data_IF_847495188579
#
_entry.id   IF_847495188579
#
_cell.length_a   1.000
_cell.length_b   1.000
_cell.length_c   1.000
_cell.angle_alpha   90.00
_cell.angle_beta   90.00
_cell.angle_gamma   90.00
#
_symmetry.space_group_name_H-M   'P 1'
#
loop_
_entity.id
_entity.type
_entity.pdbx_description
1 polymer ?
#
# COMPACT_ATOMS: atom_id res chain seq x y z
N UNK A 1 19.42 -0.67 2.05
CA UNK A 1 19.43 -1.54 0.20
C UNK A 1 17.83 -2.03 0.13
N UNK A 2 17.45 -1.85 -1.04
CA UNK A 2 16.53 -1.91 -1.54
C UNK A 2 16.59 -3.58 -1.80
N UNK A 3 15.47 -4.07 -1.18
CA UNK A 3 15.01 -6.15 -1.76
C UNK A 3 14.36 -6.06 -2.68
N UNK A 4 15.16 -6.36 -3.61
CA UNK A 4 13.96 -6.95 -4.93
C UNK A 4 13.70 -8.12 -4.66
N UNK A 5 12.07 -7.90 -5.02
CA UNK A 5 11.71 -9.37 -5.53
C UNK A 5 12.27 -10.31 -6.11
N UNK A 6 12.40 -11.70 -5.93
CA UNK A 6 13.41 -12.82 -6.11
C UNK A 6 12.46 -13.87 -6.26
N UNK A 7 11.84 -14.69 -7.55
CA UNK A 7 10.92 -15.56 -7.64
C UNK A 7 11.99 -17.23 -7.53
N UNK A 8 13.66 -17.14 -7.17
CA UNK A 8 13.77 -18.22 -6.94
C UNK A 8 13.75 -18.24 -5.60
N UNK A 9 13.60 -17.45 -4.28
CA UNK A 9 13.53 -17.18 -3.47
C UNK A 9 12.57 -18.00 -2.56
N UNK A 10 12.65 -19.07 -1.85
CA UNK A 10 11.29 -19.28 -1.08
C UNK A 10 10.48 -18.47 -0.52
N UNK A 11 11.09 -17.33 0.38
CA UNK A 11 10.79 -17.17 1.37
C UNK A 11 9.27 -16.27 0.66
N UNK A 12 10.40 -15.42 -0.36
CA UNK A 12 9.38 -14.45 -1.19
C UNK A 12 8.28 -15.62 -2.01
N UNK A 13 8.31 -16.36 -2.34
CA UNK A 13 6.99 -17.24 -3.16
C UNK A 13 6.20 -17.38 -1.97
N UNK A 14 6.54 -17.54 -0.60
CA UNK A 14 5.80 -18.09 0.27
C UNK A 14 4.86 -16.99 0.68
N UNK A 15 5.67 -15.58 0.92
CA UNK A 15 4.79 -14.45 1.17
C UNK A 15 3.59 -14.01 -0.43
N UNK A 16 3.85 -14.35 -1.35
CA UNK A 16 2.76 -14.66 -2.32
C UNK A 16 1.96 -15.45 -2.28
N UNK A 17 2.07 -16.68 -1.86
CA UNK A 17 1.02 -17.55 -1.35
C UNK A 17 0.24 -17.30 0.28
N UNK A 18 0.82 -16.93 0.48
CA UNK A 18 0.41 -15.86 1.94
C UNK A 18 -0.55 -14.94 1.84
N UNK A 19 -0.15 -13.70 0.72
CA UNK A 19 -1.19 -12.59 -0.06
C UNK A 19 -2.25 -13.52 -0.36
N UNK A 20 -2.42 -14.33 -1.22
CA UNK A 20 -3.45 -14.91 -1.89
C UNK A 20 -4.21 -15.42 -0.77
N UNK A 21 -3.80 -16.20 0.28
CA UNK A 21 -4.33 -17.03 1.16
C UNK A 21 -5.58 -15.82 2.01
N UNK A 22 -4.42 -14.79 2.64
CA UNK A 22 -5.21 -13.68 2.81
C UNK A 22 -5.88 -13.19 2.41
N UNK A 23 -6.18 -12.86 0.81
CA UNK A 23 -7.04 -11.90 0.01
C UNK A 23 -8.43 -12.64 -0.58
N UNK A 24 -7.91 -14.47 -0.73
CA UNK A 24 -9.27 -15.11 -1.03
C UNK A 24 -9.18 -16.72 -0.10
N UNK A 25 -9.56 -16.69 1.13
CA UNK A 25 -9.83 -16.91 1.71
C UNK A 25 -10.51 -18.31 1.14
N UNK A 26 -10.43 -19.72 1.08
CA UNK A 26 -10.28 -21.07 0.78
C UNK A 26 -10.79 -21.01 -0.50
N UNK A 27 -9.92 -19.97 -1.74
CA UNK A 27 -9.57 -20.64 -2.87
C UNK A 27 -8.40 -20.66 -2.72
N UNK A 28 -7.92 -21.78 -3.74
CA UNK A 28 -6.61 -22.51 -3.85
C UNK A 28 -6.01 -21.57 -5.12
N UNK A 29 -4.54 -21.44 -5.19
CA UNK A 29 -3.77 -20.78 -5.80
C UNK A 29 -3.36 -21.49 -6.89
N UNK A 30 -3.54 -21.85 -7.86
CA UNK A 30 -3.16 -22.93 -9.20
C UNK A 30 -1.80 -22.28 -9.42
N UNK A 31 -1.16 -21.37 -9.15
CA UNK A 31 0.56 -20.98 -9.28
C UNK A 31 0.59 -19.81 -9.11
N UNK A 32 1.97 -19.39 -8.74
CA UNK A 32 2.56 -18.64 -8.70
C UNK A 32 2.33 -17.47 -10.08
N UNK A 33 2.36 -18.35 -10.82
CA UNK A 33 2.26 -17.47 -12.38
C UNK A 33 0.74 -18.36 -12.82
N UNK A 34 -0.51 -17.37 -13.02
CA UNK A 34 -1.74 -17.39 -12.97
C UNK A 34 -2.89 -16.14 -13.25
N UNK A 35 -3.84 -16.21 -13.98
CA UNK A 35 -4.83 -15.34 -14.55
C UNK A 35 -5.28 -14.83 -12.94
N UNK A 36 -5.34 -15.54 -11.92
CA UNK A 36 -6.12 -15.73 -10.71
C UNK A 36 -5.75 -14.02 -10.36
N UNK A 37 -4.63 -14.10 -10.60
CA UNK A 37 -3.38 -12.49 -9.91
C UNK A 37 -4.57 -11.57 -10.52
N UNK A 38 -4.71 -11.48 -11.86
CA UNK A 38 -6.30 -10.32 -12.27
C UNK A 38 -7.27 -9.52 -11.50
N UNK A 39 -7.72 -10.88 -10.39
CA UNK A 39 -8.95 -10.51 -9.75
C UNK A 39 -8.74 -9.82 -8.53
N UNK A 40 -6.70 -10.06 -8.06
CA UNK A 40 -6.34 -9.34 -6.90
C UNK A 40 -6.03 -7.32 -7.61
N UNK A 41 -6.00 -7.13 -8.88
CA UNK A 41 -5.89 -6.25 -9.78
C UNK A 41 -4.44 -6.48 -9.94
N UNK A 42 -3.59 -6.99 -10.19
CA UNK A 42 -2.37 -7.42 -10.65
C UNK A 42 -2.50 -7.06 -12.21
N UNK A 43 -1.44 -6.34 -13.08
CA UNK A 43 -1.02 -6.09 -14.61
C UNK A 43 -1.48 -7.51 -15.01
N UNK A 44 -0.86 -8.56 -14.75
CA UNK A 44 -0.93 -9.47 -15.36
C UNK A 44 -0.62 -11.06 -14.78
N UNK A 45 -0.36 -12.05 -15.47
CA UNK A 45 -0.72 -13.06 -14.68
C UNK A 45 0.33 -13.52 -13.36
N UNK A 46 1.50 -12.87 -13.83
CA UNK A 46 3.17 -12.71 -12.60
C UNK A 46 3.29 -11.31 -11.98
N UNK A 47 2.64 -11.87 -10.53
CA UNK A 47 2.83 -10.29 -9.98
C UNK A 47 4.20 -9.88 -9.92
N UNK A 48 5.34 -11.10 -10.03
CA UNK A 48 6.87 -10.35 -9.71
C UNK A 48 6.76 -9.16 -11.04
N UNK A 49 6.33 -9.20 -11.41
CA UNK A 49 6.73 -8.21 -12.97
C UNK A 49 6.04 -6.85 -12.28
N UNK A 50 5.20 -6.70 -11.27
CA UNK A 50 5.34 -5.21 -10.70
C UNK A 50 5.69 -4.69 -9.24
N UNK A 51 6.41 -5.50 -9.09
CA UNK A 51 7.45 -5.27 -7.84
C UNK A 51 8.62 -4.53 -7.86
N UNK A 52 8.18 -3.29 -9.30
CA UNK A 52 9.82 -3.02 -9.53
C UNK A 52 10.12 -1.72 -8.52
N UNK A 53 9.21 -0.61 -9.07
CA UNK A 53 9.55 0.88 -7.38
C UNK A 53 9.63 0.63 -6.71
N UNK A 54 9.11 -0.02 -5.67
CA UNK A 54 8.80 -0.62 -4.56
C UNK A 54 9.54 -1.90 -3.89
N UNK A 55 9.64 -2.77 -5.05
CA UNK A 55 10.34 -4.35 -4.36
C UNK A 55 9.96 -5.10 -3.30
N UNK A 56 10.24 -6.16 -2.69
CA UNK A 56 9.72 -6.58 -2.29
C UNK A 56 8.77 -6.68 -1.00
N UNK A 57 9.12 -5.15 -0.49
CA UNK A 57 8.31 -4.00 0.46
C UNK A 57 6.85 -4.09 0.78
N UNK A 58 7.00 -4.32 -0.36
CA UNK A 58 5.10 -4.13 -1.06
C UNK A 58 4.47 -5.20 -1.38
N UNK A 59 4.73 -5.91 -1.26
CA UNK A 59 4.47 -7.37 -0.92
C UNK A 59 4.32 -7.41 0.30
N UNK A 60 4.69 -7.45 1.38
CA UNK A 60 4.95 -7.72 2.79
C UNK A 60 4.01 -6.51 3.16
N UNK A 61 3.70 -5.54 2.49
CA UNK A 61 2.76 -4.25 3.34
C UNK A 61 1.52 -4.34 2.79
N UNK A 62 1.43 -5.06 1.35
CA UNK A 62 0.14 -5.43 1.06
C UNK A 62 -0.49 -6.70 1.84
N UNK A 63 0.16 -7.70 2.00
CA UNK A 63 -0.02 -8.98 3.18
C UNK A 63 -0.22 -8.49 4.53
N UNK A 64 0.53 -7.44 5.44
CA UNK A 64 0.42 -6.90 6.77
C UNK A 64 -1.08 -6.05 6.52
N UNK A 65 -1.15 -5.45 5.55
CA UNK A 65 -3.47 -4.77 5.48
C UNK A 65 -4.06 -6.09 5.70
N UNK A 66 -3.85 -7.14 4.72
CA UNK A 66 -4.63 -8.37 4.39
C UNK A 66 -4.78 -8.88 5.78
N UNK A 67 -3.69 -9.10 6.56
CA UNK A 67 -3.94 -9.43 7.88
C UNK A 67 -4.26 -8.63 9.23
N UNK A 68 -3.93 -7.92 8.91
CA UNK A 68 -3.68 -6.39 10.08
C UNK A 68 -5.36 -5.86 10.02
N UNK A 69 -5.86 -5.60 9.00
CA UNK A 69 -7.18 -5.02 8.70
C UNK A 69 -7.96 -5.40 7.54
N UNK A 70 -8.09 -6.64 7.93
CA UNK A 70 -8.83 -7.89 6.89
C UNK A 70 -10.11 -7.11 6.14
N UNK A 71 -10.88 -6.46 7.31
CA UNK A 71 -12.42 -5.79 6.97
C UNK A 71 -12.14 -4.46 5.87
N UNK A 72 -11.13 -3.64 6.43
CA UNK A 72 -10.91 -2.93 5.70
C UNK A 72 -10.17 -2.79 4.09
N UNK A 73 -9.11 -3.90 3.92
CA UNK A 73 -8.14 -4.47 2.59
C UNK A 73 -9.44 -5.57 1.87
N UNK A 74 -10.48 -5.58 2.49
CA UNK A 74 -11.35 -6.30 1.76
C UNK A 74 -12.78 -5.22 1.13
N UNK A 75 -13.35 -4.59 2.01
CA UNK A 75 -14.31 -3.43 1.66
C UNK A 75 -13.24 -2.90 -0.12
N UNK A 76 -11.90 -2.50 0.29
CA UNK A 76 -11.27 -1.47 -0.81
C UNK A 76 -11.12 -2.94 -1.88
N UNK A 77 -10.95 -3.81 -1.94
CA UNK A 77 -10.25 -4.82 -2.82
C UNK A 77 -11.79 -4.85 -3.33
N UNK A 78 -13.02 -5.00 -2.87
CA UNK A 78 -14.33 -5.14 -3.24
C UNK A 78 -14.78 -4.18 -3.94
N UNK A 79 -13.99 -2.84 -4.05
CA UNK A 79 -14.55 -1.79 -4.15
C UNK A 79 -15.90 -1.16 -3.51
N UNK A 80 -16.16 -1.50 -2.45
CA UNK A 80 -17.04 -1.27 -1.67
C UNK A 80 -17.23 0.23 -1.38
N UNK A 81 -18.39 0.32 -1.21
CA UNK A 81 -18.87 1.64 -1.31
C UNK A 81 -18.53 3.14 -1.99
N UNK A 82 -19.47 4.32 -2.15
CA UNK A 82 -19.18 5.55 -2.82
C UNK A 82 -19.62 4.54 -4.32
N UNK A 83 -20.38 6.23 -5.19
CA UNK A 83 -20.19 5.88 -6.91
C UNK A 83 -18.83 5.97 -6.92
N UNK A 84 -18.30 5.32 -8.19
CA UNK A 84 -17.32 4.64 -8.77
C UNK A 84 -17.02 4.79 -10.24
N UNK A 85 -16.09 5.42 -10.80
CA UNK A 85 -16.34 5.82 -11.95
C UNK A 85 -16.09 4.44 -12.91
N UNK A 86 -16.23 4.06 -14.29
CA UNK A 86 -15.95 2.92 -14.75
C UNK A 86 -14.33 2.79 -14.70
N UNK A 87 -13.11 3.26 -15.42
CA UNK A 87 -11.88 3.28 -15.21
C UNK A 87 -11.94 3.52 -13.63
N UNK A 88 -11.90 2.35 -13.26
CA UNK A 88 -11.03 2.16 -11.52
C UNK A 88 -9.68 1.84 -11.60
N UNK A 89 -9.12 2.05 -10.36
CA UNK A 89 -7.66 1.84 -10.13
C UNK A 89 -6.98 0.01 -9.39
N UNK A 90 -6.40 -0.42 -10.45
CA UNK A 90 -5.83 -1.59 -10.39
C UNK A 90 -5.97 -1.91 -8.95
N UNK A 91 -6.45 -2.84 -7.14
CA UNK A 91 -6.03 -2.55 -6.32
C UNK A 91 -4.64 -3.39 -6.09
N UNK A 92 -4.43 -4.19 -6.23
CA UNK A 92 -2.27 -4.85 -6.08
C UNK A 92 -1.84 -3.37 -6.77
N UNK A 93 -1.49 -2.63 -7.79
CA UNK A 93 -0.60 -2.24 -8.51
C UNK A 93 -0.76 -0.85 -7.97
N UNK A 94 -2.08 -0.50 -7.12
CA UNK A 94 -2.08 1.07 -6.39
C UNK A 94 -1.38 0.43 -5.15
N UNK A 95 -1.53 -0.59 -4.11
CA UNK A 95 -0.78 -0.78 -3.52
C UNK A 95 1.03 -0.72 -3.45
N UNK A 96 1.43 -0.81 -5.16
CA UNK A 96 2.60 -1.02 -4.63
C UNK A 96 3.27 0.33 -5.47
N UNK A 97 2.43 0.81 -5.41
CA UNK A 97 2.96 2.73 -6.31
C UNK A 97 2.80 2.88 -4.51
N UNK A 98 1.36 2.92 -3.69
CA UNK A 98 1.67 3.51 -2.56
C UNK A 98 2.69 3.28 -1.61
N UNK A 99 3.24 2.18 -1.50
CA UNK A 99 4.27 1.81 -1.21
C UNK A 99 5.78 2.53 -1.56
N UNK A 100 5.80 2.80 -2.97
CA UNK A 100 6.83 3.75 -3.54
C UNK A 100 6.82 4.76 -3.42
N UNK A 101 5.36 5.83 -3.05
CA UNK A 101 5.08 7.27 -2.89
C UNK A 101 5.74 6.94 -1.39
N UNK A 102 5.40 6.25 -0.37
CA UNK A 102 5.99 6.19 0.83
C UNK A 102 7.09 6.14 0.90
N UNK A 103 7.91 5.73 0.50
CA UNK A 103 9.17 5.70 -0.29
C UNK A 103 9.91 6.95 -0.20
N UNK A 104 9.42 7.36 -1.34
CA UNK A 104 9.96 9.08 -1.98
C UNK A 104 9.46 9.80 -0.76
N UNK A 105 8.27 10.07 0.11
CA UNK A 105 8.31 11.04 0.70
C UNK A 105 9.13 10.30 1.82
N UNK A 106 9.91 9.19 2.39
CA UNK A 106 10.65 9.67 3.57
C UNK A 106 12.08 9.27 3.02
N UNK A 107 12.58 9.87 1.54
CA UNK A 107 13.50 9.51 1.29
C UNK A 107 14.49 8.56 1.44
N UNK A 108 13.60 7.67 1.01
CA UNK A 108 14.58 6.16 1.63
C UNK A 108 15.68 5.85 0.75
N UNK A 109 15.36 6.48 -0.27
CA UNK A 109 16.69 5.67 -1.43
C UNK A 109 17.78 6.19 -1.44
N UNK A 110 17.86 7.35 -0.85
CA UNK A 110 19.30 8.11 -0.01
C UNK A 110 20.57 8.33 -1.39
N UNK A 111 19.98 9.78 -1.51
CA UNK A 111 20.60 10.66 -2.51
C UNK A 111 20.33 12.40 -2.28
N UNK A 112 19.32 13.05 -1.73
CA UNK A 112 18.89 14.00 -1.55
C UNK A 112 18.73 14.51 -0.15
N UNK A 113 18.84 15.79 0.41
CA UNK A 113 18.16 16.48 1.54
C UNK A 113 17.53 16.06 2.56
N UNK A 114 17.98 15.65 3.69
CA UNK A 114 17.46 14.67 5.19
C UNK A 114 15.91 16.03 5.55
N UNK A 115 14.55 15.34 4.47
CA UNK A 115 13.02 16.30 5.30
C UNK A 115 12.88 16.07 6.70
N UNK A 116 12.55 16.86 6.97
CA UNK A 116 11.98 17.18 8.68
C UNK A 116 11.29 15.60 9.12
N UNK A 117 10.07 15.80 8.19
CA UNK A 117 9.22 14.41 7.95
C UNK A 117 9.79 13.71 8.01
N UNK A 118 11.12 12.77 7.16
CA UNK A 118 12.42 11.59 7.60
C UNK A 118 12.37 11.41 8.83
N UNK A 119 12.68 12.36 9.61
CA UNK A 119 13.21 12.76 11.06
C UNK A 119 11.98 12.60 12.20
N UNK A 120 10.86 12.91 11.46
CA UNK A 120 9.81 12.40 12.53
C UNK A 120 9.33 11.11 12.26
N UNK A 121 9.55 10.66 11.17
CA UNK A 121 9.36 8.87 10.87
C UNK A 121 9.92 8.06 11.39
N UNK A 122 11.28 8.50 11.21
CA UNK A 122 12.23 7.57 11.92
C UNK A 122 12.35 7.39 13.55
N UNK A 123 11.69 8.75 14.10
CA UNK A 123 11.08 8.37 16.17
C UNK A 123 9.92 7.54 15.80
N UNK A 124 9.48 7.58 15.07
CA UNK A 124 7.63 6.83 15.08
C UNK A 124 8.60 5.56 15.13
N UNK A 125 9.16 5.31 13.75
CA UNK A 125 9.82 3.73 13.69
C UNK A 125 10.76 3.14 14.95
N UNK A 126 11.44 4.29 15.49
CA UNK A 126 12.20 3.36 16.53
C UNK A 126 11.00 2.89 17.97
N UNK A 127 10.14 3.15 17.70
CA UNK A 127 9.28 2.98 18.95
C UNK A 127 7.94 1.92 18.56
N UNK A 128 7.88 2.17 16.98
CA UNK A 128 7.02 0.60 16.63
C UNK A 128 7.74 0.32 15.12
N UNK A 129 7.96 -0.75 15.31
CA UNK A 129 8.43 -1.74 13.78
C UNK A 129 7.58 -1.54 13.03
N UNK A 130 6.85 -2.04 13.13
CA UNK A 130 5.44 -1.82 12.09
C UNK A 130 5.09 -0.66 11.39
N UNK A 131 5.48 1.23 12.04
CA UNK A 131 5.11 1.80 11.59
C UNK A 131 4.96 2.30 9.93
N UNK A 132 5.67 1.60 9.50
CA UNK A 132 5.83 1.65 8.30
C UNK A 132 4.37 1.27 7.35
N UNK A 133 4.21 -0.19 7.88
CA UNK A 133 3.36 -1.14 7.41
C UNK A 133 1.73 -0.29 8.18
N UNK A 134 1.46 0.05 8.74
CA UNK A 134 0.07 1.39 9.59
C UNK A 134 0.30 2.21 8.57
N UNK A 135 1.69 3.04 8.52
CA UNK A 135 1.52 4.20 7.76
C UNK A 135 1.21 3.70 6.42
N UNK A 136 1.55 2.42 5.51
CA UNK A 136 1.00 2.02 4.35
C UNK A 136 -0.47 1.85 4.19
N UNK A 137 -1.04 1.68 5.51
CA UNK A 137 -2.84 0.72 5.46
C UNK A 137 -3.11 2.15 5.30
N UNK A 138 -2.80 3.16 5.91
CA UNK A 138 -3.71 4.69 6.73
C UNK A 138 -3.51 5.25 4.92
N UNK A 139 -2.29 5.05 4.30
CA UNK A 139 -2.20 5.99 2.84
C UNK A 139 -3.49 5.13 2.17
N UNK A 140 -3.21 3.52 1.84
CA UNK A 140 -4.68 3.31 0.72
C UNK A 140 -5.76 3.63 1.43
N UNK A 141 -6.37 3.54 2.51
CA UNK A 141 -7.76 4.18 2.37
C UNK A 141 -7.93 5.75 2.34
N UNK A 142 -6.56 6.48 2.77
CA UNK A 142 -6.86 7.64 2.21
C UNK A 142 -6.77 8.06 0.52
N UNK A 143 -5.85 7.07 -0.12
CA UNK A 143 -6.15 7.13 -1.61
C UNK A 143 -7.28 6.76 -1.73
N UNK A 144 -8.30 5.68 -1.40
CA UNK A 144 -9.16 5.51 -1.83
C UNK A 144 -10.49 6.13 -1.55
N UNK A 145 -10.52 7.12 -0.58
CA UNK A 145 -11.38 8.12 0.28
C UNK A 145 -11.47 8.94 -1.01
N UNK A 146 -9.95 9.81 -1.23
CA UNK A 146 -10.14 10.78 -2.37
C UNK A 146 -10.18 10.55 -3.78
N UNK A 147 -10.36 8.98 -3.57
CA UNK A 147 -10.42 8.76 -5.18
C UNK A 147 -12.05 8.69 -5.64
N UNK A 148 -12.74 8.55 -4.56
CA UNK A 148 -14.17 8.46 -4.27
C UNK A 148 -14.84 9.93 -4.18
N UNK A 149 -13.99 10.81 -3.31
CA UNK A 149 -14.68 12.10 -3.49
C UNK A 149 -14.54 12.66 -4.63
N UNK A 150 -13.35 12.18 -5.45
CA UNK A 150 -13.40 13.38 -6.71
C UNK A 150 -13.96 12.29 -7.65
N UNK A 151 -14.83 11.61 -7.41
CA UNK A 151 -15.20 10.26 -8.89
C UNK A 151 -14.25 10.02 -9.98
N UNK A 152 -12.63 9.63 -9.10
CA UNK A 152 -11.25 9.75 -10.21
C UNK A 152 -11.61 8.79 -10.91
N UNK A 153 -11.22 8.96 -11.92
CA UNK A 153 -11.04 7.99 -13.06
C UNK A 153 -9.09 7.88 -13.39
N UNK A 154 -8.74 6.45 -13.66
CA UNK A 154 -7.52 6.01 -14.18
C UNK A 154 -6.75 6.76 -14.42
N UNK A 155 -7.23 8.04 -15.40
CA UNK A 155 -6.41 8.95 -15.97
C UNK A 155 -5.63 9.76 -14.67
N UNK A 156 -6.19 9.95 -13.57
CA UNK A 156 -6.24 10.89 -12.25
C UNK A 156 -5.70 10.32 -11.46
N UNK A 157 -5.10 9.10 -11.81
CA UNK A 157 -4.37 7.95 -10.27
C UNK A 157 -2.89 8.99 -9.63
N UNK A 158 -2.28 9.36 -10.67
CA UNK A 158 -1.05 9.75 -10.11
C UNK A 158 -1.25 11.36 -9.43
N UNK A 159 -2.39 11.89 -10.29
CA UNK A 159 -3.21 13.37 -8.97
C UNK A 159 -3.89 12.96 -7.59
N UNK A 160 -4.20 11.95 -7.45
CA UNK A 160 -4.51 11.02 -6.33
C UNK A 160 -3.37 10.82 -5.69
N UNK A 161 -2.77 10.13 -5.95
CA UNK A 161 -1.57 9.97 -5.15
C UNK A 161 -0.60 10.41 -4.62
N UNK A 162 -0.45 11.94 -5.19
CA UNK A 162 -0.01 13.09 -4.86
C UNK A 162 -0.42 14.16 -3.71
N UNK A 163 -1.82 13.93 -4.02
CA UNK A 163 -3.00 14.28 -2.64
C UNK A 163 -3.22 13.77 -1.55
N UNK A 164 -2.89 12.61 -1.90
CA UNK A 164 -2.29 10.86 -0.45
C UNK A 164 -1.63 11.78 -0.03
N UNK A 165 -0.18 11.74 -0.48
CA UNK A 165 0.73 12.41 -0.20
C UNK A 165 1.10 13.11 0.43
N UNK A 166 0.64 14.69 0.08
CA UNK A 166 0.57 15.66 0.48
C UNK A 166 -0.32 15.82 2.16
N UNK A 167 -1.60 14.78 1.98
CA UNK A 167 -2.41 15.04 3.38
C UNK A 167 -1.39 13.88 4.33
N UNK A 168 -0.87 12.70 3.95
CA UNK A 168 0.25 12.68 5.04
C UNK A 168 1.15 13.32 5.80
N UNK A 169 1.92 13.63 4.62
CA UNK A 169 2.74 14.83 4.89
C UNK A 169 2.77 15.67 6.11
N UNK A 170 1.03 16.24 6.12
CA UNK A 170 0.72 17.39 6.95
C UNK A 170 0.31 16.23 8.36
N UNK A 171 -0.40 15.33 8.07
CA UNK A 171 -0.93 14.53 9.31
C UNK A 171 0.37 14.09 10.04
N UNK A 172 1.57 14.00 9.58
CA UNK A 172 2.97 13.04 10.08
C UNK A 172 3.85 15.17 11.04
N UNK A 173 3.01 15.72 10.40
CA UNK A 173 3.68 17.29 10.80
C UNK A 173 2.59 17.86 12.27
N UNK A 174 1.69 16.86 12.52
CA UNK A 174 0.59 17.61 13.19
C UNK A 174 1.36 17.44 15.18
N UNK A 175 1.18 18.34 15.71
CA UNK A 175 1.65 18.55 16.87
C UNK A 175 1.20 17.40 18.16
N UNK A 176 0.18 17.07 17.67
CA UNK A 176 -0.42 16.07 18.56
C UNK A 176 -0.38 14.25 17.93
N UNK A 177 0.69 13.98 17.05
CA UNK A 177 1.03 13.03 15.92
C UNK A 177 2.06 12.75 16.93
N UNK A 178 2.39 11.74 17.43
CA UNK A 178 3.40 11.30 17.77
C UNK A 178 3.56 9.51 17.55
N UNK A 179 2.48 9.08 17.04
CA UNK A 179 2.78 7.36 16.32
C UNK A 179 1.59 7.67 15.07
N UNK A 180 1.70 7.13 14.61
CA UNK A 180 0.83 6.13 12.99
C UNK A 180 -0.56 6.26 13.59
N UNK A 181 -1.18 5.58 14.70
CA UNK A 181 -2.35 5.35 15.12
C UNK A 181 -2.98 6.70 15.55
N UNK A 182 -2.24 8.08 15.50
CA UNK A 182 -2.43 9.15 16.21
C UNK A 182 -3.07 9.79 14.67
N UNK A 183 -2.70 9.87 13.94
CA UNK A 183 -2.74 10.49 12.66
C UNK A 183 -4.37 10.17 12.42
N UNK A 184 -4.91 11.60 12.26
CA UNK A 184 -6.49 11.77 12.20
C UNK A 184 -7.31 10.81 10.88
N UNK A 185 -6.44 10.20 9.84
CA UNK A 185 -6.80 9.01 9.14
C UNK A 185 -6.64 7.91 9.54
N UNK A 186 -5.88 7.61 10.67
CA UNK A 186 -5.79 6.33 11.22
C UNK A 186 -7.10 5.96 11.20
N UNK A 187 -8.30 6.81 11.87
CA UNK A 187 -9.67 5.95 11.95
C UNK A 187 -10.73 5.74 11.17
N UNK A 188 -10.39 5.77 9.85
CA UNK A 188 -10.55 5.42 8.53
C UNK A 188 -10.56 3.66 8.50
N UNK A 189 -9.60 3.11 8.75
CA UNK A 189 -9.21 1.79 9.17
C UNK A 189 -10.00 1.36 10.40
N UNK A 190 -10.67 0.26 9.81
CA UNK A 190 -11.78 -0.73 10.51
C UNK A 190 -11.08 -2.06 10.47
#
# INVERSE_FOLDING_TARGET
MKAYFDASNPDHKEALRALWSATFPGQELHGLISDQWKEMGWQGKDPSTDFRGAGFISLENLLFFAKTFSTSFQRLLKKQGGERAAWEYPFAVAGVNITFMIMQMLDLDATKRRTFIRSVFLQMLSENEWAFDLLYCVAFVVMDKQWLERNATYMEFNDVLKSTRTQLEKELLMDDVLRIEDMPSYSLLC
#
